data_IF_826587253872
#
_entry.id   IF_826587253872
#
_cell.length_a   1.000
_cell.length_b   1.000
_cell.length_c   1.000
_cell.angle_alpha   90.00
_cell.angle_beta   90.00
_cell.angle_gamma   90.00
#
_symmetry.space_group_name_H-M   'P 1'
#
loop_
_entity.id
_entity.type
_entity.pdbx_description
1 polymer ?
#
# COMPACT_ATOMS: atom_id res chain seq x y z
N UNK A 1 51.63 6.74 28.10
CA UNK A 1 50.56 7.06 28.62
C UNK A 1 49.88 7.49 27.55
N UNK A 2 48.93 6.56 26.60
CA UNK A 2 48.43 6.99 25.38
C UNK A 2 46.74 7.65 25.76
N UNK A 3 46.81 8.07 25.90
CA UNK A 3 45.08 9.47 25.78
C UNK A 3 44.63 8.64 24.84
N UNK A 4 43.72 7.70 24.98
CA UNK A 4 42.82 7.18 23.63
C UNK A 4 41.85 8.13 23.17
N UNK A 5 41.80 8.73 21.61
CA UNK A 5 41.03 9.97 22.25
C UNK A 5 39.48 9.77 22.54
N UNK A 6 39.09 10.24 24.01
CA UNK A 6 37.87 10.28 23.88
C UNK A 6 36.42 10.43 22.92
N UNK A 7 35.90 10.02 22.71
CA UNK A 7 34.89 10.59 21.35
C UNK A 7 34.07 11.04 21.98
N UNK A 8 33.90 12.76 21.39
CA UNK A 8 33.08 13.52 21.70
C UNK A 8 32.05 13.06 22.03
N UNK A 9 31.51 12.14 20.93
CA UNK A 9 30.00 11.92 21.46
C UNK A 9 29.63 11.48 22.85
N UNK A 10 30.42 10.26 23.41
CA UNK A 10 30.69 9.88 24.88
C UNK A 10 30.80 10.43 25.97
N UNK A 11 31.11 11.98 25.49
CA UNK A 11 31.08 13.08 26.47
C UNK A 11 29.48 14.05 26.49
N UNK A 12 28.82 13.41 26.04
CA UNK A 12 27.65 14.20 25.75
C UNK A 12 26.78 14.05 27.37
N UNK A 13 25.87 14.92 27.54
CA UNK A 13 24.70 14.25 29.12
C UNK A 13 24.27 13.40 28.78
N UNK A 14 23.74 12.50 29.50
CA UNK A 14 22.77 11.32 29.46
C UNK A 14 21.16 11.93 28.29
N UNK A 15 21.07 13.26 28.47
CA UNK A 15 19.81 13.64 28.32
C UNK A 15 19.91 14.37 26.66
N UNK A 16 21.04 14.74 26.48
CA UNK A 16 21.22 14.70 24.85
C UNK A 16 21.52 13.79 23.99
N UNK A 17 21.65 12.41 24.82
CA UNK A 17 22.25 10.99 24.27
C UNK A 17 20.78 10.13 24.19
N UNK A 18 19.66 10.34 24.95
CA UNK A 18 18.36 10.11 24.78
C UNK A 18 17.95 11.20 23.44
N UNK A 19 18.14 12.27 23.34
CA UNK A 19 17.57 13.42 22.50
C UNK A 19 18.14 13.00 21.07
N UNK A 20 18.98 12.30 20.96
CA UNK A 20 19.30 12.42 19.37
C UNK A 20 18.82 10.29 19.44
N UNK A 21 19.21 10.09 20.30
CA UNK A 21 18.39 9.11 19.91
C UNK A 21 16.57 9.05 19.98
N UNK A 22 16.04 9.93 20.36
CA UNK A 22 14.96 10.29 19.86
C UNK A 22 14.22 10.28 18.00
N UNK A 23 15.53 10.75 17.63
CA UNK A 23 15.49 10.36 15.89
C UNK A 23 15.94 9.69 15.24
N UNK A 24 16.63 8.33 15.88
CA UNK A 24 16.89 7.44 15.47
C UNK A 24 15.66 5.84 15.33
N UNK A 25 15.87 5.40 14.61
CA UNK A 25 15.18 4.16 14.31
C UNK A 25 15.53 3.23 15.35
N UNK A 26 15.08 1.84 15.41
CA UNK A 26 15.75 0.44 16.67
C UNK A 26 16.73 0.05 15.85
N UNK A 27 16.94 0.16 13.96
CA UNK A 27 17.80 -0.70 13.45
C UNK A 27 19.32 0.38 13.87
N UNK A 28 19.06 1.47 14.04
CA UNK A 28 20.54 2.49 13.63
C UNK A 28 20.54 2.66 15.22
N UNK A 29 19.56 2.63 15.74
CA UNK A 29 20.19 2.60 17.39
C UNK A 29 20.57 1.54 18.24
N UNK A 30 20.53 0.05 17.13
CA UNK A 30 20.80 -0.88 17.50
C UNK A 30 22.83 -1.25 16.93
N UNK A 31 22.79 -0.23 15.43
CA UNK A 31 24.12 -0.44 14.94
C UNK A 31 25.47 -0.02 15.80
N UNK A 32 24.54 2.17 16.42
CA UNK A 32 25.04 2.55 17.21
C UNK A 32 25.53 2.12 18.61
N UNK A 33 24.82 1.36 19.28
CA UNK A 33 24.63 0.67 20.79
C UNK A 33 26.33 -0.23 20.47
N UNK A 34 26.30 -0.58 19.27
CA UNK A 34 27.50 -1.61 19.14
C UNK A 34 28.74 -1.29 18.67
N UNK A 35 28.75 -0.38 18.60
CA UNK A 35 30.33 0.65 18.34
C UNK A 35 31.03 0.67 19.81
N UNK A 36 30.33 0.90 20.60
CA UNK A 36 31.27 1.23 21.86
C UNK A 36 30.17 0.79 23.24
N UNK A 37 30.68 0.23 24.31
CA UNK A 37 29.76 -0.45 25.69
C UNK A 37 29.07 1.02 26.05
N UNK A 38 30.02 1.74 26.38
CA UNK A 38 29.32 2.90 26.91
C UNK A 38 27.93 3.46 26.26
N UNK A 39 27.92 3.55 25.17
CA UNK A 39 26.86 3.51 24.39
C UNK A 39 25.65 2.65 24.35
N UNK A 40 26.47 1.27 24.52
CA UNK A 40 25.57 0.30 24.71
C UNK A 40 24.31 -0.08 26.25
N UNK A 41 25.58 0.25 26.90
CA UNK A 41 25.25 0.62 28.32
C UNK A 41 23.81 1.96 28.25
N UNK A 42 23.65 3.05 27.39
CA UNK A 42 23.25 3.95 27.31
C UNK A 42 21.56 3.66 26.92
N UNK A 43 21.88 3.14 26.01
CA UNK A 43 21.24 2.60 25.27
C UNK A 43 20.10 1.02 25.30
N UNK A 44 19.91 0.39 26.27
CA UNK A 44 20.22 -1.16 26.86
C UNK A 44 18.91 -0.76 26.76
N UNK A 45 18.20 0.15 27.75
CA UNK A 45 16.36 0.20 27.54
C UNK A 45 15.83 0.33 26.89
N UNK A 46 16.14 1.31 25.73
CA UNK A 46 15.32 2.05 25.07
C UNK A 46 15.64 0.51 23.57
N UNK A 47 16.73 0.21 23.82
CA UNK A 47 16.90 -1.56 22.59
C UNK A 47 15.55 -2.24 23.33
N UNK A 48 15.72 -2.71 24.71
CA UNK A 48 15.10 -3.59 24.79
C UNK A 48 13.69 -3.13 25.13
N UNK A 49 12.99 -1.90 24.71
CA UNK A 49 11.57 -1.84 24.82
C UNK A 49 11.32 -2.20 23.25
N UNK A 50 12.20 -1.76 22.04
CA UNK A 50 11.63 -2.05 21.07
C UNK A 50 11.84 -3.34 20.71
N UNK A 51 12.29 -3.91 21.11
CA UNK A 51 12.47 -5.71 21.33
C UNK A 51 11.30 -6.33 21.68
N UNK A 52 11.22 -5.71 22.98
CA UNK A 52 9.58 -6.05 23.54
C UNK A 52 8.61 -5.66 22.49
N UNK A 53 8.63 -4.38 21.79
CA UNK A 53 7.45 -4.02 21.06
C UNK A 53 7.43 -4.85 20.02
N UNK A 54 8.65 -5.18 19.32
CA UNK A 54 8.57 -6.24 18.18
C UNK A 54 8.27 -7.52 18.11
N UNK A 55 8.45 -8.28 19.78
CA UNK A 55 7.80 -9.87 19.88
C UNK A 55 6.33 -9.12 20.19
N UNK A 56 5.60 -8.43 20.75
CA UNK A 56 4.30 -8.21 21.22
C UNK A 56 4.02 -7.67 19.73
N UNK A 57 4.25 -7.18 18.52
CA UNK A 57 3.64 -7.11 17.25
C UNK A 57 3.84 -8.48 16.18
N UNK A 58 4.75 -9.20 16.52
CA UNK A 58 4.60 -10.02 16.05
C UNK A 58 4.22 -11.53 16.85
N UNK A 59 3.39 -11.41 18.25
CA UNK A 59 2.45 -11.90 18.76
C UNK A 59 1.66 -13.12 17.48
N UNK A 60 1.55 -14.41 17.67
CA UNK A 60 0.40 -15.08 17.21
C UNK A 60 -0.91 -14.63 17.39
N UNK A 61 -1.81 -13.89 17.27
CA UNK A 61 -2.99 -14.57 17.83
C UNK A 61 -4.06 -14.58 16.43
N UNK A 62 -5.25 -15.50 17.08
CA UNK A 62 -6.10 -16.44 16.68
C UNK A 62 -7.37 -15.19 15.56
N UNK A 63 -7.83 -15.83 14.40
CA UNK A 63 -8.62 -14.93 13.69
C UNK A 63 -9.46 -14.28 14.48
N UNK A 64 -9.75 -14.38 15.85
CA UNK A 64 -11.08 -13.62 16.75
C UNK A 64 -10.20 -12.71 17.72
N UNK A 65 -8.94 -12.63 17.64
CA UNK A 65 -8.04 -11.22 18.55
C UNK A 65 -8.05 -11.86 19.80
N UNK A 66 -7.81 -13.46 20.12
CA UNK A 66 -7.60 -13.76 21.44
C UNK A 66 -5.85 -13.71 21.41
N UNK A 67 -5.13 -13.59 22.60
CA UNK A 67 -3.98 -13.55 22.90
C UNK A 67 -3.92 -15.24 23.47
N UNK A 68 -3.95 -16.10 22.85
CA UNK A 68 -3.69 -17.42 23.27
C UNK A 68 -1.96 -17.72 23.76
N UNK A 69 -1.82 -16.97 24.79
CA UNK A 69 -0.32 -17.17 25.05
C UNK A 69 -0.46 -18.64 26.10
N UNK A 70 -0.91 -19.28 26.43
CA UNK A 70 -1.42 -20.78 26.68
C UNK A 70 -2.81 -20.77 26.97
N UNK A 71 -3.60 -21.92 26.32
CA UNK A 71 -4.35 -22.95 26.75
C UNK A 71 -5.04 -23.82 26.09
N UNK A 72 -5.35 -24.95 26.22
CA UNK A 72 -5.92 -26.35 25.60
C UNK A 72 -7.33 -25.95 24.70
N UNK A 73 -7.40 -27.08 23.61
CA UNK A 73 -8.42 -27.42 23.22
C UNK A 73 -10.08 -27.23 24.05
N UNK A 74 -9.92 -27.28 24.96
CA UNK A 74 -10.98 -26.95 25.95
C UNK A 74 -11.28 -25.69 25.98
N UNK A 75 -10.31 -24.61 26.12
CA UNK A 75 -10.91 -23.37 26.55
C UNK A 75 -11.46 -22.59 25.36
N UNK A 76 -10.72 -23.17 24.31
CA UNK A 76 -11.66 -22.40 23.27
C UNK A 76 -12.93 -22.86 22.66
N UNK A 77 -13.06 -24.03 23.22
CA UNK A 77 -14.32 -24.80 23.19
C UNK A 77 -15.51 -23.68 24.09
N UNK A 78 -14.83 -23.84 25.42
CA UNK A 78 -15.84 -23.12 26.55
C UNK A 78 -16.48 -21.75 25.86
N UNK A 79 -15.37 -20.57 25.61
CA UNK A 79 -16.14 -19.58 25.03
C UNK A 79 -16.50 -19.80 23.28
N UNK A 80 -16.43 -20.57 22.46
CA UNK A 80 -17.14 -20.75 21.55
C UNK A 80 -18.98 -21.30 21.80
N UNK A 81 -18.73 -22.06 23.35
CA UNK A 81 -19.95 -22.30 23.72
C UNK A 81 -20.95 -21.39 24.24
N UNK A 82 -20.00 -19.86 24.40
CA UNK A 82 -21.20 -18.43 24.60
C UNK A 82 -21.25 -17.45 23.67
N UNK A 83 -20.26 -17.70 22.64
CA UNK A 83 -21.43 -17.07 21.77
C UNK A 83 -21.73 -18.00 20.75
N UNK A 84 -23.26 -17.61 20.39
CA UNK A 84 -24.31 -18.27 19.75
C UNK A 84 -24.07 -18.59 18.35
N UNK A 85 -23.16 -18.66 17.71
CA UNK A 85 -22.77 -18.99 16.61
C UNK A 85 -21.79 -20.86 16.98
N UNK A 86 -22.79 -21.72 17.01
CA UNK A 86 -22.70 -22.76 16.34
C UNK A 86 -21.94 -24.04 17.16
N UNK A 87 -22.16 -25.08 17.35
CA UNK A 87 -22.03 -26.05 17.83
C UNK A 87 -20.38 -26.94 17.91
N UNK A 88 -20.36 -27.73 18.80
CA UNK A 88 -18.96 -28.86 18.88
C UNK A 88 -18.10 -29.01 17.50
N UNK A 89 -17.11 -28.11 17.29
CA UNK A 89 -16.49 -28.78 16.08
C UNK A 89 -14.63 -28.49 17.32
N UNK A 90 -14.07 -29.70 17.46
CA UNK A 90 -12.81 -29.81 18.29
C UNK A 90 -11.89 -28.98 17.51
N UNK A 91 -11.26 -27.68 18.46
CA UNK A 91 -10.31 -26.86 18.02
C UNK A 91 -8.63 -28.22 17.12
N UNK A 92 -8.80 -29.23 18.09
CA UNK A 92 -7.37 -30.27 17.19
C UNK A 92 -8.43 -31.17 16.26
N UNK A 93 -9.32 -31.16 15.68
CA UNK A 93 -9.85 -31.67 14.06
C UNK A 93 -9.62 -31.01 13.17
N UNK A 94 -9.41 -29.19 13.03
CA UNK A 94 -9.56 -28.85 12.16
C UNK A 94 -8.59 -27.70 12.40
N UNK A 95 -6.81 -27.92 12.44
CA UNK A 95 -5.75 -26.93 12.58
C UNK A 95 -5.85 -26.00 11.18
N UNK A 96 -6.48 -25.90 10.44
CA UNK A 96 -6.65 -25.50 8.72
C UNK A 96 -7.35 -24.45 8.92
N UNK A 97 -8.20 -24.58 9.64
CA UNK A 97 -9.64 -23.40 10.39
C UNK A 97 -9.29 -22.47 10.94
N UNK A 98 -7.89 -22.78 11.62
CA UNK A 98 -7.67 -21.70 12.48
C UNK A 98 -6.39 -20.56 12.11
N UNK A 99 -6.56 -19.91 11.16
CA UNK A 99 -5.56 -18.54 10.72
C UNK A 99 -5.18 -17.84 12.25
N UNK A 100 -3.87 -18.11 12.56
CA UNK A 100 -2.85 -17.30 12.55
C UNK A 100 -2.48 -16.29 12.29
N UNK A 101 -2.38 -14.99 13.03
CA UNK A 101 -1.89 -13.77 12.33
C UNK A 101 -1.24 -13.34 13.15
N UNK A 102 -0.29 -12.09 13.03
CA UNK A 102 0.77 -11.27 13.51
C UNK A 102 -0.54 -10.17 14.62
N UNK A 103 -0.48 -9.73 15.90
CA UNK A 103 -1.27 -9.44 16.53
C UNK A 103 -1.54 -7.82 16.33
N UNK A 104 -0.15 -7.53 15.47
CA UNK A 104 -0.18 -6.41 15.11
C UNK A 104 -1.47 -5.78 14.01
N UNK A 105 -1.91 -7.11 12.96
CA UNK A 105 -2.59 -7.48 12.40
C UNK A 105 -3.94 -6.59 12.60
N UNK A 106 -4.48 -7.43 13.42
CA UNK A 106 -5.20 -7.49 14.28
C UNK A 106 -5.79 -6.56 14.72
N UNK A 107 -4.64 -5.58 15.72
CA UNK A 107 -5.01 -4.39 15.78
C UNK A 107 -5.00 -3.47 15.07
N UNK A 108 -4.53 -3.06 14.11
CA UNK A 108 -4.63 -2.94 12.77
C UNK A 108 -6.55 -2.84 12.14
N UNK A 109 -6.44 -3.73 12.46
CA UNK A 109 -7.90 -4.61 11.30
C UNK A 109 -9.20 -4.09 12.18
N UNK A 110 -9.15 -4.02 13.60
CA UNK A 110 -9.73 -3.06 14.44
C UNK A 110 -10.06 -1.99 14.95
N UNK A 111 -8.86 -0.81 14.31
CA UNK A 111 -8.57 0.49 14.03
C UNK A 111 -8.31 0.62 15.67
N UNK A 112 -7.37 -0.67 16.29
CA UNK A 112 -7.05 0.11 17.48
C UNK A 112 -6.10 1.09 17.47
N UNK A 113 -6.10 2.34 17.73
CA UNK A 113 -5.20 3.36 17.48
C UNK A 113 -4.20 3.25 19.01
N UNK A 114 -4.45 3.36 20.05
CA UNK A 114 -3.98 3.22 21.52
C UNK A 114 -2.41 2.11 20.88
N UNK A 115 -2.95 1.26 20.62
CA UNK A 115 -2.25 0.09 20.59
C UNK A 115 -0.66 0.35 19.94
N UNK A 116 -1.54 0.88 18.30
CA UNK A 116 -0.30 0.75 17.72
C UNK A 116 1.12 2.30 17.70
N UNK A 117 0.00 3.14 18.55
CA UNK A 117 0.57 4.79 19.17
C UNK A 117 1.56 4.04 19.92
N UNK A 118 1.06 2.91 21.42
CA UNK A 118 2.23 2.32 22.21
C UNK A 118 3.29 2.10 21.30
N UNK A 119 2.93 0.94 20.30
CA UNK A 119 3.89 -0.09 20.14
C UNK A 119 4.84 1.14 19.34
N UNK A 120 4.77 2.25 18.28
CA UNK A 120 5.22 3.44 17.67
C UNK A 120 6.01 4.05 19.08
N UNK A 121 5.82 4.60 20.34
CA UNK A 121 6.40 5.06 21.12
C UNK A 121 7.19 4.28 21.95
N UNK A 122 6.83 2.94 22.00
CA UNK A 122 8.22 1.78 21.99
C UNK A 122 9.21 1.94 20.93
N UNK A 123 9.44 2.58 20.42
CA UNK A 123 10.34 2.35 18.90
C UNK A 123 10.11 1.31 18.19
N UNK A 124 8.86 1.18 17.95
CA UNK A 124 8.62 -0.42 16.93
C UNK A 124 8.72 0.29 16.21
N UNK A 125 9.13 -0.99 14.82
CA UNK A 125 9.59 -0.03 13.86
C UNK A 125 8.54 0.31 12.52
N UNK A 126 7.82 1.00 11.62
CA UNK A 126 6.56 1.78 11.52
C UNK A 126 6.68 0.43 10.28
N UNK A 127 8.00 0.34 9.50
CA UNK A 127 7.85 -0.50 8.39
C UNK A 127 8.14 -1.63 8.80
N UNK A 128 7.84 -2.82 9.64
CA UNK A 128 7.47 -3.48 10.16
C UNK A 128 7.09 -4.27 8.99
N UNK A 129 7.53 -5.59 8.61
CA UNK A 129 7.01 -6.30 7.48
C UNK A 129 5.95 -7.64 8.33
N UNK A 130 4.96 -8.09 7.70
CA UNK A 130 4.71 -9.23 8.13
C UNK A 130 3.85 -9.54 7.13
N UNK A 131 3.62 -11.10 7.39
CA UNK A 131 3.16 -12.36 6.43
C UNK A 131 1.92 -12.56 7.39
N UNK A 132 0.47 -12.68 6.72
CA UNK A 132 -0.57 -13.73 6.83
C UNK A 132 -0.52 -14.95 6.69
N UNK A 133 -0.38 -16.01 7.72
CA UNK A 133 0.15 -17.42 7.89
C UNK A 133 -0.67 -18.04 6.64
N UNK A 134 -1.81 -18.27 6.41
CA UNK A 134 -2.35 -18.77 5.34
C UNK A 134 -1.92 -18.87 3.68
N UNK A 135 -0.90 -16.82 3.48
CA UNK A 135 -0.27 -16.52 2.03
C UNK A 135 0.97 -15.79 2.88
N UNK A 136 1.94 -17.33 3.47
CA UNK A 136 3.45 -16.57 4.08
C UNK A 136 3.81 -15.74 2.58
N UNK A 137 3.83 -16.01 1.35
CA UNK A 137 4.03 -14.82 0.55
C UNK A 137 3.71 -13.68 0.10
N UNK A 138 2.97 -13.27 0.97
CA UNK A 138 2.12 -11.82 1.05
C UNK A 138 3.13 -11.43 2.50
N UNK A 139 4.24 -10.80 2.29
CA UNK A 139 4.75 -10.37 3.46
C UNK A 139 4.93 -9.16 3.08
N UNK A 140 3.81 -7.89 3.95
CA UNK A 140 3.64 -6.65 3.69
C UNK A 140 3.98 -5.52 4.33
N UNK A 141 4.50 -4.58 4.23
CA UNK A 141 4.58 -3.09 5.39
C UNK A 141 3.58 -3.00 6.17
N UNK A 142 3.61 -2.47 7.36
CA UNK A 142 2.59 -2.12 8.08
C UNK A 142 1.20 -1.14 7.27
N UNK A 143 1.83 -0.07 6.63
CA UNK A 143 1.05 0.50 6.48
C UNK A 143 0.45 0.04 4.80
N UNK A 144 1.18 -1.02 4.15
CA UNK A 144 0.13 -1.53 3.51
C UNK A 144 -1.30 -2.02 3.75
N UNK A 145 -1.03 -2.56 4.50
CA UNK A 145 -1.84 -3.00 5.74
C UNK A 145 -3.24 -2.21 5.89
N UNK A 146 -2.96 -1.34 6.79
CA UNK A 146 -3.74 0.13 7.00
C UNK A 146 -4.42 0.59 6.14
N UNK A 147 -3.61 0.34 5.00
CA UNK A 147 -4.05 0.90 3.59
C UNK A 147 -5.35 0.01 2.82
N UNK A 148 -5.06 -1.09 3.19
CA UNK A 148 -6.06 -2.16 1.81
C UNK A 148 -7.50 -2.15 3.02
N UNK A 149 -6.76 -3.06 4.35
CA UNK A 149 -7.83 -3.11 5.30
C UNK A 149 -8.99 -1.90 6.13
N UNK A 150 -8.83 -0.87 5.88
CA UNK A 150 -9.10 0.16 7.35
C UNK A 150 -10.24 0.23 6.15
N UNK A 151 -11.68 -0.32 7.20
CA UNK A 151 -13.42 0.28 6.58
C UNK A 151 -13.88 0.69 8.15
N UNK A 152 -13.25 1.09 9.20
CA UNK A 152 -13.65 1.86 9.74
C UNK A 152 -13.38 2.64 10.68
N UNK A 153 -14.06 3.04 11.80
CA UNK A 153 -13.58 4.65 12.03
C UNK A 153 -11.70 4.30 12.91
N UNK A 154 -10.67 5.13 12.58
CA UNK A 154 -9.49 5.24 13.12
C UNK A 154 -8.36 4.49 11.94
N UNK A 155 -8.78 4.02 11.38
CA UNK A 155 -7.60 3.50 10.13
C UNK A 155 -6.86 4.94 9.53
N UNK A 156 -7.90 6.00 9.38
CA UNK A 156 -7.18 7.42 8.91
C UNK A 156 -5.99 7.76 9.99
N UNK A 157 -6.23 7.54 11.42
CA UNK A 157 -5.30 7.82 12.16
C UNK A 157 -4.15 7.26 12.37
N UNK A 158 -4.81 5.61 12.45
CA UNK A 158 -3.34 4.72 11.93
C UNK A 158 -2.50 4.83 11.14
N UNK A 159 -3.05 5.11 9.87
CA UNK A 159 -1.90 5.71 8.27
C UNK A 159 -1.18 6.49 8.77
N UNK A 160 -1.79 8.19 9.52
CA UNK A 160 -1.49 9.37 9.83
C UNK A 160 -0.19 9.02 11.03
N UNK A 161 -0.98 7.81 12.13
CA UNK A 161 0.54 7.78 12.69
C UNK A 161 1.78 7.15 12.22
N UNK A 162 1.39 6.23 11.53
CA UNK A 162 2.58 5.57 10.40
C UNK A 162 3.33 5.86 10.16
N UNK A 163 2.62 6.96 8.99
CA UNK A 163 3.13 7.87 8.14
C UNK A 163 4.17 9.23 9.11
N UNK A 164 3.71 9.63 10.27
CA UNK A 164 4.34 10.76 10.85
C UNK A 164 5.41 10.03 11.96
N UNK A 165 5.42 8.66 11.86
CA UNK A 165 6.81 7.78 12.26
C UNK A 165 7.62 7.38 11.52
N UNK A 166 7.76 7.90 10.26
CA UNK A 166 8.47 7.40 9.37
C UNK A 166 8.24 6.36 8.40
N UNK A 167 6.91 5.71 8.65
CA UNK A 167 6.46 4.66 7.52
C UNK A 167 7.06 5.35 5.74
N UNK A 168 7.51 4.42 5.06
CA UNK A 168 7.85 4.87 3.63
C UNK A 168 6.70 3.91 3.12
N UNK A 169 5.99 5.03 1.83
CA UNK A 169 4.99 4.25 1.31
C UNK A 169 5.30 3.76 0.14
N UNK A 170 6.47 4.11 -0.40
CA UNK A 170 7.01 3.31 -1.65
C UNK A 170 8.09 1.99 -1.08
N UNK A 171 7.60 1.63 0.11
CA UNK A 171 8.29 0.31 0.35
C UNK A 171 7.74 -0.65 -0.79
N UNK A 172 8.69 -1.48 -1.15
CA UNK A 172 7.93 -2.63 -2.03
C UNK A 172 7.52 -2.50 -3.69
N UNK A 173 8.75 -1.38 -3.79
CA UNK A 173 8.79 -1.41 -5.37
C UNK A 173 8.96 -2.18 -6.30
N UNK A 174 9.76 -2.89 -5.61
CA UNK A 174 11.21 -4.12 -6.40
C UNK A 174 11.18 -5.72 -6.52
N UNK A 175 9.94 -6.04 -6.01
CA UNK A 175 9.29 -7.80 -5.76
C UNK A 175 8.96 -8.04 -7.27
N UNK A 176 8.82 -7.26 -8.68
CA UNK A 176 8.93 -7.60 -9.50
C UNK A 176 9.20 -8.99 -9.90
N UNK A 177 10.49 -9.84 -9.32
CA UNK A 177 11.19 -10.95 -10.03
C UNK A 177 9.92 -12.18 -10.29
N UNK A 178 8.90 -11.98 -10.20
CA UNK A 178 8.12 -12.87 -9.94
C UNK A 178 7.01 -13.10 -10.41
N UNK A 179 6.18 -12.14 -11.63
CA UNK A 179 4.89 -11.91 -11.62
C UNK A 179 3.62 -12.57 -10.85
N UNK A 180 4.00 -11.55 -9.51
CA UNK A 180 3.19 -11.84 -8.35
C UNK A 180 2.21 -11.05 -8.01
N UNK A 181 1.32 -11.32 -8.03
CA UNK A 181 -0.05 -10.44 -7.84
C UNK A 181 0.23 -9.63 -6.21
N UNK A 182 0.24 -8.91 -6.17
CA UNK A 182 1.00 -8.71 -4.85
C UNK A 182 2.16 -7.73 -4.79
N UNK A 183 3.06 -7.52 -5.65
CA UNK A 183 3.93 -6.35 -5.74
C UNK A 183 3.74 -5.23 -5.50
N UNK A 184 4.05 -3.89 -5.14
CA UNK A 184 4.14 -2.90 -5.25
C UNK A 184 3.25 -1.76 -3.75
N UNK A 185 3.75 -0.06 -4.31
CA UNK A 185 3.78 0.36 -3.29
C UNK A 185 2.45 0.50 -2.17
N UNK A 186 2.43 1.05 -1.42
CA UNK A 186 1.51 1.03 -0.15
C UNK A 186 0.28 1.88 -1.19
N UNK A 187 0.35 2.87 -2.15
CA UNK A 187 -1.28 3.04 -2.94
C UNK A 187 -1.81 2.06 -3.99
N UNK A 188 -0.57 1.12 -3.83
CA UNK A 188 -1.38 0.18 -5.19
C UNK A 188 -2.04 -0.87 -3.99
N UNK A 189 -1.81 -0.83 -2.81
CA UNK A 189 -2.54 -1.56 -1.92
C UNK A 189 -4.16 -0.90 -1.55
N UNK A 190 -4.37 0.33 -1.88
CA UNK A 190 -5.58 0.83 -1.82
C UNK A 190 -6.80 0.49 -2.93
N UNK A 191 -6.29 -0.15 -4.07
CA UNK A 191 -7.13 -0.03 -5.21
C UNK A 191 -7.93 -1.55 -4.91
N UNK A 192 -8.95 -1.11 -5.83
CA UNK A 192 -10.02 -2.35 -5.93
C UNK A 192 -8.93 -3.80 -6.03
N UNK A 193 -7.97 -4.07 -6.89
CA UNK A 193 -8.10 -5.02 -7.27
C UNK A 193 -7.18 -6.24 -6.08
N UNK A 194 -6.45 -5.14 -4.74
CA UNK A 194 -6.14 -6.01 -4.32
C UNK A 194 -6.81 -6.48 -2.75
N UNK A 195 -7.81 -5.08 -2.60
CA UNK A 195 -8.97 -5.41 -1.75
C UNK A 195 -10.19 -6.56 -1.84
N UNK A 196 -10.32 -7.17 -3.46
CA UNK A 196 -11.05 -7.98 -3.88
C UNK A 196 -10.42 -9.48 -2.99
N UNK A 197 -9.11 -9.31 -2.71
CA UNK A 197 -8.42 -10.60 -1.95
C UNK A 197 -9.02 -10.85 -0.54
N UNK A 198 -9.49 -9.85 0.02
CA UNK A 198 -9.76 -9.79 1.34
C UNK A 198 -11.57 -9.40 1.25
N UNK A 199 -12.11 -8.56 0.65
CA UNK A 199 -13.35 -8.05 1.12
C UNK A 199 -14.17 -7.85 -0.42
N UNK A 200 -15.53 -8.56 -0.13
CA UNK A 200 -16.51 -8.60 -1.00
C UNK A 200 -17.17 -7.84 -1.20
N UNK A 201 -16.84 -6.42 -0.78
CA UNK A 201 -17.60 -4.69 -0.75
C UNK A 201 -17.30 -3.91 -2.37
N UNK A 202 -18.35 -3.15 -2.15
CA UNK A 202 -18.02 -1.93 -3.41
C UNK A 202 -16.77 -1.45 -2.90
N UNK A 203 -16.47 -0.79 -4.00
CA UNK A 203 -15.01 0.26 -4.38
C UNK A 203 -15.93 1.67 -4.97
N UNK A 204 -15.48 2.35 -4.28
CA UNK A 204 -14.93 2.94 -3.12
C UNK A 204 -15.25 2.66 -2.05
N UNK A 205 -13.99 2.75 -0.49
CA UNK A 205 -15.29 2.62 0.63
C UNK A 205 -15.12 4.08 1.77
N UNK A 206 -15.46 4.37 2.49
CA UNK A 206 -16.00 5.68 2.73
C UNK A 206 -14.69 6.20 3.47
N UNK A 207 -13.91 7.41 3.72
CA UNK A 207 -12.51 7.38 4.15
C UNK A 207 -11.09 7.01 2.94
N UNK A 208 -11.37 6.30 1.85
CA UNK A 208 -10.32 5.45 1.15
C UNK A 208 -10.07 6.86 0.62
N UNK A 209 -10.10 8.00 -0.29
CA UNK A 209 -9.87 9.18 -0.29
C UNK A 209 -8.80 10.16 0.57
N UNK A 210 -9.52 10.00 1.93
CA UNK A 210 -8.62 10.31 2.77
C UNK A 210 -7.36 10.28 2.92
N UNK A 211 -7.37 8.59 3.48
CA UNK A 211 -6.35 7.61 3.61
C UNK A 211 -5.25 8.16 2.56
N UNK A 212 -5.65 8.00 1.17
CA UNK A 212 -5.08 7.97 -0.29
C UNK A 212 -4.58 9.45 -0.18
N UNK A 213 -5.21 10.52 -0.30
CA UNK A 213 -4.24 11.54 0.07
C UNK A 213 -3.07 11.61 0.90
N UNK A 214 -3.46 11.43 2.00
CA UNK A 214 -2.64 11.55 3.27
C UNK A 214 -1.62 10.73 2.69
N UNK A 215 -1.64 9.27 2.07
CA UNK A 215 -0.39 8.66 1.86
C UNK A 215 0.64 9.75 0.48
N UNK A 216 0.02 10.18 -0.62
CA UNK A 216 0.03 10.75 -1.35
C UNK A 216 0.64 12.08 -0.94
N UNK A 217 0.40 12.75 0.18
CA UNK A 217 0.75 13.50 1.04
C UNK A 217 2.51 13.59 1.65
N UNK A 218 2.82 12.66 1.89
CA UNK A 218 3.86 12.04 2.27
C UNK A 218 4.50 10.90 0.93
N UNK A 219 4.47 11.42 0.25
CA UNK A 219 5.23 10.74 -0.96
C UNK A 219 5.01 9.99 -1.63
N UNK A 220 3.85 9.05 -1.98
CA UNK A 220 3.38 7.76 -2.21
C UNK A 220 3.28 7.96 -3.75
N UNK A 221 3.54 6.81 -4.15
CA UNK A 221 3.74 6.55 -5.77
C UNK A 221 2.96 5.68 -6.04
N UNK A 222 2.55 5.24 -7.32
CA UNK A 222 1.94 4.28 -7.72
C UNK A 222 2.60 3.73 -9.23
N UNK A 223 3.33 2.13 -8.44
CA UNK A 223 3.69 1.59 -9.43
C UNK A 223 2.88 0.05 -10.35
N UNK A 224 1.33 0.38 -10.16
CA UNK A 224 0.68 -0.06 -11.32
C UNK A 224 -0.74 0.54 -11.94
N UNK A 225 -0.89 0.70 -13.07
CA UNK A 225 -1.95 0.72 -13.74
C UNK A 225 -3.20 0.96 -13.43
N UNK A 226 -3.52 0.09 -12.64
CA UNK A 226 -4.99 -0.41 -11.94
C UNK A 226 -4.95 0.79 -10.59
N UNK A 227 -3.92 1.03 -10.23
CA UNK A 227 -3.18 2.28 -9.22
C UNK A 227 -4.55 3.67 -9.89
N UNK A 228 -3.73 3.72 -10.80
CA UNK A 228 -4.31 4.73 -10.92
C UNK A 228 -6.02 4.80 -11.77
N UNK A 229 -6.54 3.58 -12.22
CA UNK A 229 -7.57 3.59 -12.26
C UNK A 229 -8.65 3.50 -11.23
N UNK A 230 -7.96 2.83 -10.43
CA UNK A 230 -8.83 3.07 -8.62
C UNK A 230 -8.48 4.10 -8.01
N UNK A 231 -7.75 5.17 -8.49
CA UNK A 231 -7.83 6.56 -8.01
C UNK A 231 -8.81 7.37 -8.75
N UNK A 232 -9.25 7.65 -9.49
CA UNK A 232 -9.98 7.72 -10.38
C UNK A 232 -11.64 7.50 -9.54
N UNK A 233 -11.63 6.27 -9.49
CA UNK A 233 -13.08 5.89 -8.89
C UNK A 233 -13.59 6.68 -7.10
N UNK A 234 -12.54 7.10 -6.54
CA UNK A 234 -12.66 8.19 -5.33
C UNK A 234 -12.94 9.32 -5.55
N UNK A 235 -13.31 9.89 -4.71
CA UNK A 235 -13.77 11.55 -4.00
C UNK A 235 -12.76 12.16 -4.80
N UNK A 236 -12.82 13.51 -5.54
CA UNK A 236 -11.18 13.79 -6.03
C UNK A 236 -10.12 13.11 -6.81
N UNK A 237 -10.93 12.06 -7.51
CA UNK A 237 -10.09 11.57 -7.83
C UNK A 237 -8.89 12.44 -8.97
N UNK A 238 -8.89 12.87 -9.81
CA UNK A 238 -8.27 13.72 -10.74
C UNK A 238 -6.88 14.19 -9.38
N UNK A 239 -7.36 15.11 -8.91
CA UNK A 239 -6.34 15.51 -8.24
C UNK A 239 -5.26 14.49 -6.90
N UNK A 240 -6.02 13.38 -6.99
CA UNK A 240 -4.83 12.46 -6.08
C UNK A 240 -4.09 11.59 -7.34
N UNK A 241 -4.65 11.31 -8.64
CA UNK A 241 -3.74 10.55 -9.60
C UNK A 241 -2.79 12.21 -10.26
N UNK A 242 -3.00 13.55 -10.08
CA UNK A 242 -1.95 14.28 -10.31
C UNK A 242 -0.94 14.43 -9.58
N UNK A 243 -1.70 13.93 -7.70
CA UNK A 243 -0.50 14.16 -6.69
C UNK A 243 0.38 12.77 -6.61
N UNK A 244 -0.04 12.06 -7.17
CA UNK A 244 0.86 10.83 -7.61
C UNK A 244 2.20 11.05 -8.93
N UNK A 245 1.91 11.64 -9.73
CA UNK A 245 2.25 11.76 -11.00
C UNK A 245 3.56 12.75 -10.68
N UNK A 246 2.79 13.88 -9.85
CA UNK A 246 4.14 14.89 -8.88
C UNK A 246 4.75 14.06 -7.92
N UNK A 247 4.37 13.42 -7.61
CA UNK A 247 5.14 12.69 -6.06
C UNK A 247 6.19 12.05 -6.99
N UNK A 248 6.08 11.02 -8.29
CA UNK A 248 7.04 10.77 -9.25
C UNK A 248 6.79 9.62 -10.20
N UNK A 249 5.38 9.41 -9.91
CA UNK A 249 4.70 8.07 -10.91
C UNK A 249 5.15 8.11 -12.09
N UNK A 250 6.33 7.53 -12.87
CA UNK A 250 6.22 7.27 -14.55
C UNK A 250 5.03 6.20 -15.13
N UNK A 251 4.33 7.21 -15.91
CA UNK A 251 3.05 6.70 -16.19
C UNK A 251 3.39 5.67 -17.15
N UNK A 252 4.67 5.87 -18.02
CA UNK A 252 5.02 5.29 -19.21
C UNK A 252 5.68 3.61 -18.44
N UNK A 253 5.90 3.65 -17.34
CA UNK A 253 6.36 2.18 -16.72
C UNK A 253 5.33 1.51 -16.08
N UNK A 254 4.03 2.22 -15.87
CA UNK A 254 3.05 1.50 -15.24
C UNK A 254 2.50 0.48 -16.03
N UNK A 255 2.99 -0.08 -17.18
CA UNK A 255 2.68 -0.85 -18.25
C UNK A 255 1.36 -0.35 -18.44
N UNK A 256 0.64 0.52 -19.41
CA UNK A 256 -0.45 1.11 -19.75
C UNK A 256 -0.33 0.15 -20.89
N UNK A 257 -1.22 -0.54 -21.35
CA UNK A 257 -1.22 -0.80 -22.76
C UNK A 257 -2.58 0.06 -22.93
N UNK A 258 -2.59 0.64 -24.53
CA UNK A 258 -3.40 1.73 -25.33
C UNK A 258 -5.03 1.21 -25.00
N UNK A 259 -4.92 0.06 -25.16
CA UNK A 259 -6.04 -0.75 -24.69
C UNK A 259 -7.38 -0.79 -23.81
N UNK A 260 -6.56 -1.16 -22.86
CA UNK A 260 -6.60 -0.80 -21.27
C UNK A 260 -6.94 0.06 -20.97
N UNK A 261 -6.75 1.55 -22.01
CA UNK A 261 -6.95 3.26 -21.63
C UNK A 261 -8.52 3.73 -22.53
N UNK A 262 -8.38 3.17 -23.57
CA UNK A 262 -9.59 3.15 -24.46
C UNK A 262 -10.70 2.02 -24.18
N UNK A 263 -10.37 1.04 -23.85
CA UNK A 263 -11.24 0.00 -24.10
C UNK A 263 -11.38 -1.46 -25.45
N UNK A 264 -11.10 -2.64 -25.28
CA UNK A 264 -10.69 -3.28 -26.49
C UNK A 264 -12.65 -4.19 -26.91
N UNK A 265 -12.61 -4.47 -28.08
CA UNK A 265 -13.37 -5.40 -28.77
C UNK A 265 -12.99 -7.22 -28.82
N UNK A 266 -11.93 -7.53 -27.77
CA UNK A 266 -11.47 -9.06 -27.84
C UNK A 266 -12.19 -9.60 -26.61
N UNK A 267 -13.25 -8.82 -25.98
CA UNK A 267 -14.00 -9.94 -24.37
C UNK A 267 -15.00 -9.47 -24.51
N UNK A 268 -15.82 -10.31 -24.36
CA UNK A 268 -17.63 -10.19 -24.35
C UNK A 268 -17.93 -9.38 -23.04
N UNK A 269 -17.19 -9.01 -22.50
CA UNK A 269 -17.20 -7.58 -21.14
C UNK A 269 -16.50 -6.52 -21.58
N UNK A 270 -17.23 -5.36 -22.53
CA UNK A 270 -16.54 -4.37 -22.78
C UNK A 270 -16.42 -3.24 -21.74
N UNK A 271 -15.69 -3.45 -20.88
CA UNK A 271 -15.46 -2.64 -20.02
C UNK A 271 -14.73 -1.42 -19.95
N UNK A 272 -15.15 -0.56 -20.61
CA UNK A 272 -14.23 0.49 -20.46
C UNK A 272 -13.91 1.05 -19.18
N UNK A 273 -12.37 1.15 -18.99
CA UNK A 273 -11.60 1.67 -17.08
C UNK A 273 -11.77 2.87 -17.43
N UNK A 274 -11.44 3.69 -18.42
CA UNK A 274 -11.32 5.16 -17.88
C UNK A 274 -12.45 6.01 -19.25
N UNK A 275 -13.38 6.92 -18.52
CA UNK A 275 -13.55 7.84 -18.92
C UNK A 275 -12.97 8.67 -20.24
N UNK A 276 -13.95 9.53 -21.01
CA UNK A 276 -13.27 10.27 -21.99
C UNK A 276 -12.20 11.60 -21.28
N UNK A 277 -12.67 11.97 -20.43
CA UNK A 277 -12.39 13.04 -19.31
C UNK A 277 -10.84 12.47 -18.93
N UNK A 278 -11.10 11.57 -18.13
CA UNK A 278 -9.85 10.33 -17.61
C UNK A 278 -8.69 10.23 -18.52
N UNK A 279 -9.06 9.96 -19.73
CA UNK A 279 -8.13 9.75 -20.64
C UNK A 279 -7.47 11.45 -21.36
N UNK A 280 -8.10 11.92 -21.59
CA UNK A 280 -7.99 13.23 -21.74
C UNK A 280 -6.72 14.10 -21.08
N UNK A 281 -7.56 13.65 -19.72
CA UNK A 281 -6.31 14.04 -18.53
C UNK A 281 -5.39 14.07 -18.25
N UNK A 282 -5.18 12.11 -18.50
CA UNK A 282 -3.67 11.47 -18.39
C UNK A 282 -2.55 11.56 -19.59
N UNK A 283 -3.48 12.42 -21.09
CA UNK A 283 -2.87 12.70 -21.77
C UNK A 283 -2.21 13.97 -21.66
N UNK A 284 -2.89 14.83 -20.71
CA UNK A 284 -2.50 16.18 -20.57
C UNK A 284 -1.35 15.95 -19.34
N UNK A 285 -1.45 15.24 -18.63
CA UNK A 285 -0.36 14.92 -17.77
C UNK A 285 1.23 14.38 -18.35
N UNK A 286 0.57 13.01 -19.34
CA UNK A 286 1.47 12.28 -20.12
C UNK A 286 1.57 12.34 -21.55
N UNK A 287 2.19 13.06 -22.09
CA UNK A 287 1.42 13.03 -24.06
C UNK A 287 2.47 11.99 -24.10
N UNK A 288 3.11 11.57 -23.98
CA UNK A 288 3.92 10.23 -24.57
C UNK A 288 3.36 8.82 -24.54
N UNK A 289 2.34 8.82 -23.83
CA UNK A 289 1.16 7.58 -23.74
C UNK A 289 0.67 7.08 -24.81
N UNK A 290 0.19 8.43 -25.87
CA UNK A 290 0.23 8.15 -27.07
C UNK A 290 0.70 7.45 -27.69
N UNK A 291 2.41 7.12 -27.77
CA UNK A 291 3.00 6.05 -28.28
C UNK A 291 2.94 4.44 -27.96
N UNK A 292 2.31 4.27 -26.59
CA UNK A 292 1.87 3.29 -26.44
C UNK A 292 0.65 2.25 -27.41
N UNK A 293 0.07 2.94 -27.99
CA UNK A 293 -0.58 2.40 -29.52
C UNK A 293 -0.38 0.94 -30.13
N UNK A 294 -0.94 -0.15 -30.04
CA UNK A 294 -0.25 -1.43 -30.29
C UNK A 294 -0.40 -1.39 -31.77
N UNK A 295 0.34 -2.16 -32.86
CA UNK A 295 0.22 -2.90 -33.73
C UNK A 295 -1.08 -2.94 -34.40
N UNK A 296 -2.34 -2.78 -33.47
CA UNK A 296 -3.55 -2.90 -34.00
C UNK A 296 -4.34 -1.63 -34.24
N UNK A 297 -3.70 -1.11 -34.79
CA UNK A 297 -3.99 0.83 -35.09
C UNK A 297 -5.31 0.62 -35.36
N UNK A 298 -5.45 0.33 -36.25
CA UNK A 298 -6.93 -0.24 -37.34
C UNK A 298 -7.95 0.21 -36.56
N UNK A 299 -7.81 -1.23 -35.69
CA UNK A 299 -8.99 -1.74 -34.92
C UNK A 299 -9.55 -0.93 -33.82
N UNK A 300 -8.42 0.16 -33.32
CA UNK A 300 -8.40 0.57 -32.16
C UNK A 300 -8.94 2.05 -32.99
N UNK A 301 -8.60 2.49 -33.90
CA UNK A 301 -8.84 3.72 -34.24
C UNK A 301 -10.57 3.40 -34.91
N UNK A 302 -11.10 2.88 -34.96
CA UNK A 302 -12.57 2.02 -35.45
C UNK A 302 -13.26 2.14 -34.27
N UNK A 303 -12.75 1.37 -33.58
CA UNK A 303 -13.38 1.26 -31.86
C UNK A 303 -14.08 2.87 -31.46
N UNK A 304 -12.79 3.35 -31.10
CA UNK A 304 -13.10 4.90 -30.93
C UNK A 304 -14.27 5.67 -31.39
N UNK A 305 -14.00 5.35 -33.25
CA UNK A 305 -15.06 6.54 -33.42
C UNK A 305 -16.04 5.70 -33.87
N UNK A 306 -16.57 4.15 -33.14
CA UNK A 306 -17.58 3.78 -33.16
C UNK A 306 -18.33 4.22 -31.60
N UNK A 307 -17.46 3.80 -30.90
CA UNK A 307 -17.93 3.65 -29.42
C UNK A 307 -17.57 4.83 -28.64
N UNK A 308 -16.69 5.90 -28.72
CA UNK A 308 -16.25 6.92 -27.84
C UNK A 308 -15.68 8.27 -29.20
N UNK A 309 -16.70 8.89 -29.78
CA UNK A 309 -16.89 9.78 -31.32
C UNK A 309 -16.41 11.27 -30.48
N UNK A 310 -16.79 11.28 -29.28
CA UNK A 310 -16.18 13.16 -28.47
C UNK A 310 -14.73 12.85 -28.35
N UNK A 311 -14.18 11.77 -27.48
CA UNK A 311 -12.74 11.42 -27.86
C UNK A 311 -12.01 11.30 -28.48
N UNK A 312 -12.40 11.12 -30.01
CA UNK A 312 -11.81 10.41 -31.42
C UNK A 312 -11.81 12.29 -31.85
N UNK A 313 -13.15 13.26 -31.91
CA UNK A 313 -12.75 14.16 -32.39
C UNK A 313 -11.47 15.39 -31.16
N UNK A 314 -11.43 15.21 -29.72
CA UNK A 314 -10.87 15.72 -29.35
C UNK A 314 -9.37 15.41 -29.74
N UNK A 315 -9.07 14.37 -29.96
CA UNK A 315 -7.78 14.12 -29.97
C UNK A 315 -7.38 14.70 -31.61
N UNK A 316 -8.07 14.65 -32.11
CA UNK A 316 -7.97 15.27 -33.77
C UNK A 316 -7.41 16.70 -33.61
N UNK A 317 -8.28 17.58 -32.84
CA UNK A 317 -8.49 18.90 -32.60
C UNK A 317 -7.06 19.54 -31.96
N UNK A 318 -6.47 18.65 -30.55
CA UNK A 318 -5.51 19.21 -30.19
C UNK A 318 -4.14 19.69 -30.78
N UNK A 319 -3.34 20.72 -30.47
CA UNK A 319 -2.25 21.03 -31.58
C UNK A 319 -0.74 20.65 -30.87
N UNK A 320 -1.01 19.69 -29.97
CA UNK A 320 0.26 18.72 -29.68
C UNK A 320 0.47 17.31 -29.15
N UNK A 321 1.38 16.78 -28.76
CA UNK A 321 2.33 15.89 -29.82
C UNK A 321 1.24 14.51 -30.71
N UNK A 322 0.27 14.52 -30.82
CA UNK A 322 -0.37 13.60 -31.46
C UNK A 322 -0.70 13.38 -33.32
N UNK A 323 0.12 14.22 -33.60
CA UNK A 323 0.47 14.22 -35.21
C UNK A 323 0.38 12.99 -36.05
N UNK A 324 0.65 12.04 -35.48
CA UNK A 324 0.46 10.56 -35.65
C UNK A 324 -0.74 10.08 -35.95
N UNK A 325 -1.75 10.13 -34.66
CA UNK A 325 -2.92 9.94 -34.48
C UNK A 325 -3.88 10.80 -35.01
N UNK A 326 -3.44 12.18 -34.92
CA UNK A 326 -4.53 12.78 -36.28
C UNK A 326 -4.22 12.74 -37.53
N UNK A 327 -3.31 12.19 -37.96
CA UNK A 327 -2.96 11.62 -38.87
C UNK A 327 -3.48 11.08 -39.58
N UNK A 328 -3.79 9.54 -38.29
CA UNK A 328 -4.15 8.27 -38.71
C UNK A 328 -6.30 8.67 -38.62
N UNK A 329 -5.90 9.00 -38.17
CA UNK A 329 -7.79 9.44 -38.02
C UNK A 329 -8.41 10.72 -39.38
N UNK A 330 -7.27 10.87 -39.75
CA UNK A 330 -8.27 12.55 -40.62
C UNK A 330 -7.92 11.22 -42.27
N UNK A 331 -6.53 10.34 -42.07
CA UNK A 331 -6.22 9.24 -43.24
C UNK A 331 -7.96 8.32 -43.17
N UNK A 332 -8.12 7.72 -42.30
CA UNK A 332 -9.12 7.21 -42.15
C UNK A 332 -10.59 7.84 -42.08
N UNK A 333 -10.39 9.05 -42.10
CA UNK A 333 -11.77 9.97 -42.73
C UNK A 333 -12.14 9.94 -44.11
N UNK A 334 -11.06 9.77 -44.82
CA UNK A 334 -11.20 9.76 -46.19
C UNK A 334 -11.37 8.49 -46.85
N UNK A 335 -11.54 7.61 -45.89
CA UNK A 335 -11.17 6.07 -46.22
C UNK A 335 -12.64 5.22 -46.43
N UNK A 336 -13.55 5.84 -45.78
CA UNK A 336 -15.09 5.53 -45.38
C UNK A 336 -16.35 6.74 -45.40
#
# INVERSE_FOLDING_TARGET
>A
MDEQPTNPLIKLPNELHLQYASYLDARTLSRLSRTCKELKNKFSEELERAHEAHKWALATVNYWGGEWESQTAADIEARMRQDDQGASIAVEAHPKRWKRYPRLYHVIKRGQIDLVQNYLKARGNPNLRFGLGARPSINKPLLHWALCIGNRDGHTTIVRLLLEHGADPNLDETDRKEGIRGAGTALDWVGREHRCLYFEGQYPQPGDAERTRLALAYGARASLCETIYSLYQMEDGPALVQMAVVNGTDLMQLGFEWHKLLGTLFWTDATNRFSDEQVCELLALEPELVTLVTDATRDAVQYIRQHRPTLAERLIREPSPFYWLANLFEDLYHYI
#
